data_IF_669029845212
#
_entry.id   IF_669029845212
#
_cell.length_a   1.000
_cell.length_b   1.000
_cell.length_c   1.000
_cell.angle_alpha   90.00
_cell.angle_beta   90.00
_cell.angle_gamma   90.00
#
_symmetry.space_group_name_H-M   'P 1'
#
loop_
_entity.id
_entity.type
_entity.pdbx_description
1 polymer ?
#
# COMPACT_ATOMS: atom_id res chain seq x y z
N UNK A 1 17.16 10.43 -14.79
CA UNK A 1 16.06 9.37 -14.78
C UNK A 1 14.98 9.60 -13.78
N UNK A 2 13.70 9.77 -14.43
CA UNK A 2 12.32 10.20 -13.73
C UNK A 2 12.12 8.99 -12.66
N UNK A 3 11.84 9.12 -11.14
CA UNK A 3 11.53 8.11 -10.50
C UNK A 3 9.90 7.77 -10.67
N UNK A 4 10.09 6.64 -11.11
CA UNK A 4 8.14 6.56 -11.19
C UNK A 4 7.40 6.02 -9.92
N UNK A 5 6.77 7.14 -10.06
CA UNK A 5 5.38 7.12 -8.69
C UNK A 5 4.09 6.68 -8.90
N UNK A 6 3.70 6.20 -7.93
CA UNK A 6 2.16 5.46 -7.48
C UNK A 6 1.88 6.01 -6.58
N UNK A 7 -0.02 6.17 -6.57
CA UNK A 7 -0.37 7.18 -5.76
C UNK A 7 -1.77 5.43 -5.33
N UNK A 8 -1.48 4.85 -3.91
CA UNK A 8 -2.41 3.49 -3.81
C UNK A 8 -2.92 4.19 -2.85
N UNK A 9 -4.74 4.03 -2.99
CA UNK A 9 -5.57 3.84 -1.80
C UNK A 9 -5.78 2.80 -1.00
N UNK A 10 -6.65 2.38 0.00
CA UNK A 10 -7.20 1.34 0.40
C UNK A 10 -7.23 0.20 -0.44
N UNK A 11 -8.08 0.25 -1.53
CA UNK A 11 -8.65 -0.86 -2.44
C UNK A 11 -7.31 -1.69 -3.16
N UNK A 12 -6.43 -0.73 -3.51
CA UNK A 12 -5.14 -0.97 -4.03
C UNK A 12 -4.68 -2.25 -3.02
N UNK A 13 -4.58 -2.93 -1.62
CA UNK A 13 -4.28 -4.14 -1.08
C UNK A 13 -5.74 -4.82 -0.77
N UNK A 14 -7.14 -3.96 -0.14
CA UNK A 14 -8.40 -4.57 0.74
C UNK A 14 -9.54 -5.13 -0.69
N UNK A 15 -9.44 -4.74 -2.09
CA UNK A 15 -10.39 -5.29 -2.74
C UNK A 15 -10.70 -6.66 -3.08
N UNK A 16 -11.65 -7.57 -2.65
CA UNK A 16 -12.24 -8.20 -2.80
C UNK A 16 -12.39 -9.21 -4.02
N UNK A 17 -12.59 -8.46 -5.18
CA UNK A 17 -12.46 -9.04 -6.40
C UNK A 17 -11.53 -9.12 -6.76
N UNK A 18 -10.59 -8.37 -6.54
CA UNK A 18 -8.83 -8.67 -7.21
C UNK A 18 -8.43 -9.90 -6.32
N UNK A 19 -8.58 -10.32 -5.17
CA UNK A 19 -8.41 -11.35 -4.07
C UNK A 19 -8.99 -12.29 -5.18
N UNK A 20 -10.71 -12.24 -4.94
CA UNK A 20 -11.15 -13.77 -6.00
C UNK A 20 -10.46 -14.09 -7.21
N UNK A 21 -9.84 -13.45 -8.23
CA UNK A 21 -9.76 -13.28 -9.10
C UNK A 21 -8.24 -14.01 -9.44
N UNK A 22 -7.62 -13.65 -8.41
CA UNK A 22 -6.12 -13.75 -7.81
C UNK A 22 -5.98 -15.38 -7.60
N UNK A 23 -7.10 -16.04 -6.82
CA UNK A 23 -7.08 -17.36 -6.63
C UNK A 23 -7.80 -17.39 -5.29
N UNK A 24 -8.49 -16.77 -4.75
CA UNK A 24 -8.94 -16.67 -3.17
C UNK A 24 -8.03 -16.98 -2.64
N UNK A 25 -7.52 -15.89 -1.84
CA UNK A 25 -6.45 -16.09 -0.38
C UNK A 25 -7.46 -15.64 0.75
N UNK A 26 -6.43 -15.35 1.47
CA UNK A 26 -6.98 -14.89 2.66
C UNK A 26 -6.43 -13.23 2.65
N UNK A 27 -7.44 -12.04 3.21
CA UNK A 27 -6.72 -10.67 3.05
C UNK A 27 -5.10 -10.60 3.49
N UNK A 28 -4.81 -11.16 4.12
CA UNK A 28 -3.07 -11.14 4.57
C UNK A 28 -2.43 -11.91 4.16
N UNK A 29 -2.56 -12.80 3.16
CA UNK A 29 -1.64 -13.61 2.57
C UNK A 29 -1.97 -12.04 1.20
N UNK A 30 -3.09 -11.68 0.25
CA UNK A 30 -3.13 -10.95 -0.52
C UNK A 30 -2.34 -9.93 0.00
N UNK A 31 -2.36 -8.90 0.83
CA UNK A 31 -1.94 -8.15 0.67
C UNK A 31 -0.38 -8.32 1.38
N UNK A 32 -0.01 -8.97 2.24
CA UNK A 32 1.57 -9.17 1.87
C UNK A 32 1.95 -9.42 0.85
N UNK A 33 1.24 -10.14 -0.39
CA UNK A 33 2.17 -11.00 -1.30
C UNK A 33 1.93 -9.13 -2.26
N UNK A 34 0.81 -8.51 -2.62
CA UNK A 34 1.28 -7.04 -3.05
C UNK A 34 2.26 -6.47 -2.75
N UNK A 35 2.75 -6.76 -1.07
CA UNK A 35 3.61 -5.43 -0.45
C UNK A 35 4.90 -6.11 -1.02
N UNK A 36 4.72 -7.51 -0.85
CA UNK A 36 6.16 -8.17 -1.70
C UNK A 36 6.36 -8.04 -2.84
N UNK A 37 5.80 -7.88 -3.67
CA UNK A 37 5.73 -7.37 -4.83
C UNK A 37 6.22 -5.65 -5.25
N UNK A 38 5.60 -4.86 -4.75
CA UNK A 38 6.03 -3.40 -4.22
C UNK A 38 7.87 -3.56 -3.73
N UNK A 39 8.08 -4.39 -2.95
CA UNK A 39 9.39 -4.68 -2.69
C UNK A 39 10.45 -4.65 -3.71
N UNK A 40 9.95 -5.49 -4.07
CA UNK A 40 10.59 -6.48 -5.09
C UNK A 40 10.87 -5.08 -6.98
N UNK A 41 9.50 -4.54 -7.13
CA UNK A 41 9.48 -3.63 -7.83
C UNK A 41 10.52 -2.14 -7.14
N UNK A 42 10.04 -1.94 -6.16
CA UNK A 42 11.08 -0.77 -5.79
C UNK A 42 12.49 -1.36 -5.77
N UNK A 43 13.34 -2.06 -5.38
CA UNK A 43 14.67 -2.74 -5.96
C UNK A 43 14.83 -2.83 -6.86
N UNK A 44 14.26 -3.04 -8.25
CA UNK A 44 14.83 -3.55 -9.21
C UNK A 44 14.46 -2.55 -10.30
N UNK A 45 13.07 -1.73 -9.88
CA UNK A 45 12.55 -0.49 -10.87
C UNK A 45 12.75 0.63 -10.48
N UNK A 46 13.42 0.82 -9.07
CA UNK A 46 13.25 2.00 -8.58
C UNK A 46 11.75 3.05 -8.01
N UNK A 47 11.28 2.01 -8.38
CA UNK A 47 9.19 2.34 -7.94
C UNK A 47 9.12 3.15 -6.65
N UNK A 48 8.57 4.09 -6.47
CA UNK A 48 7.94 4.58 -5.30
C UNK A 48 6.31 4.50 -4.96
N UNK A 49 6.01 4.09 -3.99
CA UNK A 49 4.35 3.92 -4.08
C UNK A 49 3.88 4.72 -2.30
N UNK A 50 3.26 5.62 -2.75
CA UNK A 50 2.85 6.60 -1.88
C UNK A 50 1.50 6.51 -1.74
N UNK A 51 1.06 6.65 -0.57
CA UNK A 51 -0.31 6.97 0.46
C UNK A 51 -0.51 8.91 0.47
N UNK A 52 -2.05 9.08 -0.28
CA UNK A 52 -1.97 10.93 -0.58
C UNK A 52 -2.83 10.76 0.95
N UNK A 53 -2.81 10.24 1.64
CA UNK A 53 -3.17 11.32 3.30
C UNK A 53 -2.60 10.12 3.93
N UNK A 54 -2.34 10.88 5.49
CA UNK A 54 -1.84 10.20 6.95
C UNK A 54 -3.20 8.69 6.97
N UNK A 55 -4.53 9.20 6.84
CA UNK A 55 -5.77 9.26 7.29
C UNK A 55 -6.15 7.81 6.67
N UNK A 56 -5.49 7.96 5.20
CA UNK A 56 -5.91 6.39 3.68
C UNK A 56 -4.85 5.36 5.11
N UNK A 57 -3.62 5.70 4.86
CA UNK A 57 -2.72 4.74 5.50
C UNK A 57 -2.94 4.11 6.74
N UNK A 58 -3.51 5.20 8.04
CA UNK A 58 -4.34 4.56 8.96
C UNK A 58 -5.10 3.59 8.82
N UNK A 59 -6.45 3.97 7.77
CA UNK A 59 -7.55 3.20 7.74
C UNK A 59 -6.49 1.64 7.26
N UNK A 60 -5.75 1.58 6.04
CA UNK A 60 -4.92 0.32 5.76
C UNK A 60 -4.31 -0.06 7.03
N UNK A 61 -3.81 0.39 7.54
CA UNK A 61 -3.04 -0.63 8.67
C UNK A 61 -4.30 -0.79 9.71
N UNK A 62 -4.81 -0.04 10.38
CA UNK A 62 -6.57 -0.84 10.97
C UNK A 62 -7.32 -1.82 10.57
N UNK A 63 -7.08 -1.93 8.95
CA UNK A 63 -7.79 -2.82 8.53
C UNK A 63 -6.96 -4.24 8.13
N UNK A 64 -5.99 -3.95 8.31
CA UNK A 64 -5.34 -4.86 8.09
C UNK A 64 -5.14 -6.02 9.82
N UNK A 65 -5.17 -5.20 10.61
CA UNK A 65 -5.19 -5.39 12.46
C UNK A 65 -6.44 -6.09 12.52
N UNK A 66 -7.53 -5.60 12.34
CA UNK A 66 -8.69 -5.69 12.01
C UNK A 66 -9.75 -7.12 11.57
N UNK A 67 -8.45 -7.57 10.38
CA UNK A 67 -8.60 -8.69 10.26
C UNK A 67 -7.74 -9.96 10.68
N UNK A 68 -7.01 -9.79 11.58
CA UNK A 68 -5.90 -10.47 11.80
C UNK A 68 -4.31 -10.74 11.12
N UNK A 69 -4.18 -9.73 10.75
CA UNK A 69 -2.91 -9.95 9.75
C UNK A 69 -1.70 -9.16 10.84
N UNK A 70 -0.80 -10.67 10.38
CA UNK A 70 0.37 -10.44 11.68
C UNK A 70 1.46 -8.96 11.31
N UNK A 71 2.07 -8.95 12.52
CA UNK A 71 2.83 -7.87 12.38
C UNK A 71 3.87 -7.38 11.26
N UNK A 72 4.36 -8.96 10.74
CA UNK A 72 4.95 -8.86 9.38
C UNK A 72 4.42 -7.95 8.55
N UNK A 73 3.38 -7.94 8.22
CA UNK A 73 2.29 -7.54 7.41
C UNK A 73 2.23 -6.16 7.23
N UNK A 74 2.27 -5.66 9.08
CA UNK A 74 2.36 -4.60 9.43
C UNK A 74 3.58 -3.53 9.05
N UNK A 75 5.01 -4.05 9.75
CA UNK A 75 5.66 -3.75 9.27
C UNK A 75 6.42 -3.51 7.37
N UNK A 76 5.92 -4.27 6.59
CA UNK A 76 6.03 -4.50 5.53
C UNK A 76 5.23 -3.09 4.60
N UNK A 77 3.90 -2.46 5.08
CA UNK A 77 3.10 -1.75 5.16
C UNK A 77 3.69 -0.21 5.40
N UNK A 78 4.73 -0.25 6.95
CA UNK A 78 4.94 0.70 7.62
C UNK A 78 6.35 1.07 6.34
N UNK A 79 7.12 0.00 5.54
CA UNK A 79 8.26 0.03 5.18
C UNK A 79 8.18 0.37 3.81
N UNK A 80 7.26 -0.05 2.96
CA UNK A 80 6.90 0.37 1.86
C UNK A 80 6.09 1.43 1.06
N UNK A 81 4.93 1.84 1.84
CA UNK A 81 4.16 2.79 1.64
C UNK A 81 4.91 3.94 2.35
N UNK A 82 5.06 5.20 1.49
CA UNK A 82 5.73 6.28 1.80
C UNK A 82 4.22 7.20 2.08
N UNK A 83 4.15 7.89 3.20
CA UNK A 83 2.92 8.52 3.64
C UNK A 83 3.33 10.25 3.25
N UNK A 84 2.67 10.68 2.19
CA UNK A 84 2.77 11.74 1.73
C UNK A 84 1.31 12.59 2.47
N UNK A 85 2.14 13.76 2.60
CA UNK A 85 0.94 14.40 3.47
C UNK A 85 0.60 15.48 2.06
N UNK A 86 -0.46 16.37 1.96
CA UNK A 86 -0.66 16.65 1.21
C UNK A 86 -0.17 18.42 1.33
N UNK A 87 0.42 18.80 0.42
CA UNK A 87 0.81 19.82 0.56
C UNK A 87 -0.10 21.13 0.12
N UNK A 88 -0.72 21.48 1.60
CA UNK A 88 -1.76 22.50 1.64
C UNK A 88 -1.54 23.80 1.30
N UNK A 89 -0.34 24.58 0.90
CA UNK A 89 0.41 25.46 0.43
C UNK A 89 0.75 26.06 -0.66
N UNK A 90 0.89 24.58 -1.59
CA UNK A 90 0.77 24.73 -2.91
C UNK A 90 -0.13 24.31 -3.73
N UNK A 91 -1.22 25.08 -3.83
CA UNK A 91 -2.78 25.39 -4.75
C UNK A 91 -2.20 26.58 -5.70
N UNK A 92 -1.74 25.83 -6.66
CA UNK A 92 -1.69 26.74 -7.94
C UNK A 92 -2.51 26.80 -8.43
N UNK A 93 -3.20 27.88 -8.53
CA UNK A 93 -4.48 27.40 -9.77
C UNK A 93 -4.12 28.40 -11.15
#
# INVERSE_FOLDING_TARGET
MIRQRFVLDTSALTDSQTRELEGGGTLCVTMGGILDIIAEARLHMGISCYIPFPSVYNEMRDFAKNNGCGDDTIAKIDTWLVKKTPDRYEVKI
#
